data_IF_293963364002
#
_entry.id   IF_293963364002
#
_cell.length_a   1.000
_cell.length_b   1.000
_cell.length_c   1.000
_cell.angle_alpha   90.00
_cell.angle_beta   90.00
_cell.angle_gamma   90.00
#
_symmetry.space_group_name_H-M   'P 1'
#
loop_
_entity.id
_entity.type
_entity.pdbx_description
1 polymer ?
#
# COMPACT_ATOMS: atom_id res chain seq x y z
N UNK A 1 -24.20 -9.70 3.82
CA UNK A 1 -23.42 -8.73 3.95
C UNK A 1 -21.74 -9.41 3.58
N UNK A 2 -21.87 -10.34 4.03
CA UNK A 2 -20.42 -11.46 4.25
C UNK A 2 -19.93 -11.46 2.57
N UNK A 3 -20.85 -11.44 1.91
CA UNK A 3 -20.30 -11.81 0.27
C UNK A 3 -19.50 -10.16 -0.25
N UNK A 4 -19.71 -9.29 0.06
CA UNK A 4 -19.48 -7.99 -0.18
C UNK A 4 -18.08 -7.87 -0.03
N UNK A 5 -17.76 -7.96 1.52
CA UNK A 5 -16.83 -7.45 2.50
C UNK A 5 -15.61 -8.58 2.01
N UNK A 6 -15.85 -10.17 1.47
CA UNK A 6 -14.83 -10.80 1.53
C UNK A 6 -14.25 -10.52 -0.16
N UNK A 7 -15.62 -10.24 -1.07
CA UNK A 7 -15.15 -9.50 -2.74
C UNK A 7 -13.86 -8.38 -2.65
N UNK A 8 -14.17 -7.69 -1.52
CA UNK A 8 -12.92 -6.75 -1.24
C UNK A 8 -12.06 -6.85 -1.23
N UNK A 9 -12.37 -7.57 0.35
CA UNK A 9 -10.89 -8.11 0.93
C UNK A 9 -9.71 -9.13 -0.88
N UNK A 10 -10.91 -10.03 -1.36
CA UNK A 10 -10.25 -11.01 -1.92
C UNK A 10 -9.63 -9.81 -3.70
N UNK A 11 -10.14 -8.80 -3.68
CA UNK A 11 -9.83 -7.81 -4.70
C UNK A 11 -8.23 -6.79 -4.28
N UNK A 12 -8.58 -6.23 -2.94
CA UNK A 12 -7.57 -5.92 -2.67
C UNK A 12 -6.38 -6.51 -2.40
N UNK A 13 -6.34 -7.79 -1.63
CA UNK A 13 -5.04 -8.18 -1.09
C UNK A 13 -5.02 -9.48 -2.36
N UNK A 14 -5.61 -9.29 -3.37
CA UNK A 14 -5.67 -10.33 -4.57
C UNK A 14 -5.16 -11.97 -4.31
N UNK A 15 -6.29 -12.20 -3.87
CA UNK A 15 -5.84 -14.02 -3.23
C UNK A 15 -6.95 -14.31 -4.06
N UNK A 16 -6.11 -15.53 -4.77
CA UNK A 16 -6.51 -16.89 -5.79
C UNK A 16 -7.46 -18.21 -4.99
N UNK A 17 -6.77 -18.25 -3.47
CA UNK A 17 -7.34 -19.49 -3.06
C UNK A 17 -8.56 -19.13 -2.15
N UNK A 18 -9.41 -20.31 -1.83
CA UNK A 18 -10.43 -20.51 -1.12
C UNK A 18 -10.34 -19.73 0.27
N UNK A 19 -10.75 -19.32 0.80
CA UNK A 19 -10.69 -18.10 2.25
C UNK A 19 -11.41 -19.14 3.38
N UNK A 20 -10.34 -19.46 3.93
CA UNK A 20 -11.03 -20.57 4.91
C UNK A 20 -11.33 -20.02 5.88
N UNK A 21 -12.18 -20.04 6.64
CA UNK A 21 -12.23 -19.61 8.54
C UNK A 21 -11.39 -19.59 8.81
N UNK A 22 -10.40 -20.53 9.29
CA UNK A 22 -9.11 -19.52 9.99
C UNK A 22 -8.26 -18.74 9.50
N UNK A 23 -7.77 -18.76 7.91
CA UNK A 23 -7.67 -17.46 7.23
C UNK A 23 -8.39 -16.43 7.46
N UNK A 24 -9.65 -16.32 7.24
CA UNK A 24 -10.40 -15.03 7.35
C UNK A 24 -9.86 -14.39 8.76
N UNK A 25 -10.18 -15.40 9.52
CA UNK A 25 -9.96 -14.84 11.10
C UNK A 25 -8.68 -14.32 11.07
N UNK A 26 -7.27 -14.80 10.57
CA UNK A 26 -6.37 -13.80 10.87
C UNK A 26 -6.11 -12.62 9.92
N UNK A 27 -6.35 -12.65 8.92
CA UNK A 27 -6.99 -11.67 8.15
C UNK A 27 -7.42 -10.82 8.79
N UNK A 28 -8.32 -10.90 9.68
CA UNK A 28 -9.31 -9.78 10.31
C UNK A 28 -8.10 -8.96 11.66
N UNK A 29 -7.67 -10.22 12.20
CA UNK A 29 -6.58 -9.85 13.41
C UNK A 29 -5.09 -8.90 12.73
N UNK A 30 -4.99 -9.19 11.72
CA UNK A 30 -4.01 -8.42 11.15
C UNK A 30 -4.67 -7.00 10.79
N UNK A 31 -5.54 -6.76 10.46
CA UNK A 31 -6.24 -5.55 10.32
C UNK A 31 -6.64 -4.91 11.24
N UNK A 32 -6.93 -5.73 12.36
CA UNK A 32 -7.27 -5.11 13.94
C UNK A 32 -6.27 -4.37 14.50
N UNK A 33 -5.06 -5.56 14.25
CA UNK A 33 -3.71 -4.66 14.80
C UNK A 33 -3.44 -3.74 14.02
N UNK A 34 -3.12 -3.71 12.85
CA UNK A 34 -2.86 -2.17 11.66
C UNK A 34 -3.79 -0.56 11.90
N UNK A 35 -4.89 -1.04 12.01
CA UNK A 35 -5.94 -0.22 12.45
C UNK A 35 -5.53 0.19 14.13
N UNK A 36 -5.86 -0.53 15.05
CA UNK A 36 -5.09 0.03 16.31
C UNK A 36 -3.88 0.62 15.97
N UNK A 37 -2.49 -0.20 15.28
CA UNK A 37 -1.24 1.33 15.23
C UNK A 37 -1.22 1.98 13.93
N UNK A 38 -2.05 2.63 13.48
CA UNK A 38 -2.82 3.61 12.55
C UNK A 38 -3.39 4.49 13.39
N UNK A 39 -4.59 4.18 14.30
CA UNK A 39 -5.10 5.07 14.80
C UNK A 39 -4.26 5.31 16.02
N UNK A 40 -3.26 4.85 16.69
CA UNK A 40 -2.55 5.47 17.78
C UNK A 40 -1.28 6.15 16.72
N UNK A 41 -0.98 5.75 15.90
CA UNK A 41 -0.37 7.17 15.17
C UNK A 41 -0.85 8.35 14.76
N UNK A 42 -1.90 8.03 14.21
CA UNK A 42 -3.01 9.31 14.27
C UNK A 42 -2.94 10.04 15.20
N UNK A 43 -3.15 9.71 16.49
CA UNK A 43 -3.44 10.61 17.62
C UNK A 43 -2.24 11.33 17.99
N UNK A 44 -0.94 10.13 18.12
CA UNK A 44 0.38 10.98 17.92
C UNK A 44 0.46 11.86 17.22
N UNK A 45 0.55 11.57 15.95
CA UNK A 45 1.09 13.01 14.95
C UNK A 45 -0.35 13.87 15.22
N UNK A 46 -1.28 13.79 15.36
CA UNK A 46 -2.30 15.10 15.58
C UNK A 46 -1.92 15.70 16.83
N UNK A 47 -0.96 15.29 18.20
CA UNK A 47 -0.61 15.89 18.91
C UNK A 47 0.48 16.45 18.95
N UNK A 48 0.99 15.77 18.21
CA UNK A 48 2.50 16.51 17.48
C UNK A 48 2.22 17.64 16.66
N UNK A 49 1.28 17.59 15.61
CA UNK A 49 0.78 18.52 14.93
C UNK A 49 0.86 19.91 15.62
N UNK A 50 0.04 19.87 16.73
CA UNK A 50 -0.78 20.60 17.68
C UNK A 50 0.16 21.36 18.66
N UNK A 51 1.48 20.44 19.16
CA UNK A 51 2.80 20.88 20.23
C UNK A 51 3.45 22.05 18.46
N UNK A 52 3.70 21.20 17.69
CA UNK A 52 4.59 22.10 16.53
C UNK A 52 4.20 23.30 16.11
N UNK A 53 3.13 23.78 15.78
CA UNK A 53 2.30 24.89 15.42
C UNK A 53 2.82 26.07 16.16
N UNK A 54 2.84 25.29 17.25
CA UNK A 54 3.60 26.62 18.78
C UNK A 54 4.77 26.79 18.49
N UNK A 55 5.77 26.29 17.27
CA UNK A 55 7.11 26.65 17.24
C UNK A 55 7.83 27.16 15.99
N UNK A 56 7.16 26.29 14.70
CA UNK A 56 7.58 26.28 13.52
C UNK A 56 6.19 26.63 12.95
N UNK A 57 6.90 26.87 11.72
CA UNK A 57 5.83 27.99 10.50
C UNK A 57 4.96 26.69 9.91
N UNK A 58 3.43 26.71 9.50
CA UNK A 58 2.83 25.94 9.05
C UNK A 58 3.18 25.32 8.00
N UNK A 59 3.54 25.96 6.87
CA UNK A 59 4.27 25.36 5.69
C UNK A 59 5.03 24.25 5.78
N UNK A 60 6.11 24.30 6.75
CA UNK A 60 7.13 23.26 7.22
C UNK A 60 6.54 21.89 7.63
N UNK A 61 5.91 22.38 8.91
CA UNK A 61 4.70 21.51 9.42
C UNK A 61 3.83 20.35 8.44
N UNK A 62 2.93 21.35 7.67
CA UNK A 62 2.54 20.08 6.81
C UNK A 62 3.41 19.65 5.60
N UNK A 63 4.44 19.85 5.31
CA UNK A 63 5.53 19.13 4.18
C UNK A 63 5.72 17.97 5.24
N UNK A 64 6.37 18.29 6.14
CA UNK A 64 6.93 17.44 6.76
C UNK A 64 5.91 15.69 7.29
N UNK A 65 4.56 16.46 7.78
CA UNK A 65 3.21 15.77 8.31
C UNK A 65 3.00 14.67 6.95
N UNK A 66 3.38 15.31 5.50
CA UNK A 66 2.69 14.64 4.24
C UNK A 66 4.04 13.58 4.03
N UNK A 67 5.10 14.06 4.23
CA UNK A 67 6.16 13.03 3.99
C UNK A 67 6.24 12.08 5.04
N UNK A 68 6.39 12.21 6.29
CA UNK A 68 5.89 10.62 7.27
C UNK A 68 4.31 10.42 7.04
N UNK A 69 3.40 10.43 6.87
CA UNK A 69 2.20 10.18 6.10
C UNK A 69 2.54 9.04 5.00
N UNK A 70 3.18 9.75 3.96
CA UNK A 70 4.01 8.68 3.18
C UNK A 70 4.62 7.50 3.48
N UNK A 71 5.52 7.84 4.56
CA UNK A 71 6.51 6.51 4.79
C UNK A 71 5.93 5.37 6.07
N UNK A 72 5.03 6.39 6.95
CA UNK A 72 4.20 5.49 7.45
C UNK A 72 2.91 4.58 6.31
N UNK A 73 2.22 5.43 5.19
CA UNK A 73 1.91 4.47 3.94
C UNK A 73 2.59 3.36 3.35
N UNK A 74 3.73 3.79 2.78
CA UNK A 74 4.85 2.31 2.48
C UNK A 74 5.05 1.34 3.43
N UNK A 75 5.30 1.74 4.66
CA UNK A 75 5.10 0.75 5.74
C UNK A 75 4.14 0.15 6.15
N UNK A 76 2.89 0.51 6.06
CA UNK A 76 1.51 -0.55 6.04
C UNK A 76 1.68 -1.05 4.95
N UNK A 77 2.44 -1.35 4.03
CA UNK A 77 2.15 -2.15 2.51
C UNK A 77 2.69 -3.07 2.46
N UNK A 78 3.83 -2.60 3.15
CA UNK A 78 5.21 -3.62 3.44
C UNK A 78 4.83 -5.04 4.36
N UNK A 79 3.82 -4.24 5.36
CA UNK A 79 4.00 -5.28 6.33
C UNK A 79 2.79 -6.35 5.93
N UNK A 80 1.80 -5.59 5.47
CA UNK A 80 0.21 -6.20 4.53
C UNK A 80 1.03 -7.46 4.13
N UNK A 81 2.22 -6.66 3.26
CA UNK A 81 2.64 -7.95 1.85
C UNK A 81 3.17 -8.92 2.65
N UNK A 82 3.81 -8.73 3.27
CA UNK A 82 4.86 -9.96 4.17
C UNK A 82 3.66 -10.55 4.56
N UNK A 83 2.69 -10.22 5.42
CA UNK A 83 1.78 -11.06 5.89
C UNK A 83 1.02 -12.15 5.54
N UNK A 84 0.46 -11.28 4.31
CA UNK A 84 -0.30 -12.32 3.26
C UNK A 84 0.56 -13.08 2.48
N UNK A 85 1.59 -12.35 2.46
CA UNK A 85 2.69 -13.51 1.63
C UNK A 85 2.62 -15.08 2.66
N UNK A 86 3.16 -14.56 4.39
CA UNK A 86 3.20 -15.41 4.95
C UNK A 86 1.98 -16.34 5.00
N UNK A 87 0.89 -15.98 4.88
CA UNK A 87 -0.59 -17.00 4.96
C UNK A 87 -0.75 -17.79 3.67
N UNK A 88 0.24 -17.74 2.64
CA UNK A 88 0.35 -18.45 1.29
C UNK A 88 -1.04 -18.45 0.39
N UNK A 89 -2.02 -17.11 0.98
CA UNK A 89 -3.13 -16.76 -0.04
C UNK A 89 -3.29 -16.52 -1.36
N UNK A 90 -1.81 -16.56 -1.63
CA UNK A 90 -1.60 -15.84 -2.70
C UNK A 90 -0.59 -16.96 -3.85
N UNK A 91 -1.14 -18.29 -3.49
CA UNK A 91 -0.01 -18.79 -4.67
C UNK A 91 -1.17 -18.91 -6.12
N UNK A 92 -0.39 -18.71 -6.74
CA UNK A 92 -1.26 -19.16 -8.52
C UNK A 92 -0.66 -20.34 -9.38
N UNK A 93 -0.90 -21.20 -9.27
CA UNK A 93 -0.61 -22.50 -10.46
C UNK A 93 -0.83 -21.87 -11.69
N UNK A 94 0.63 -21.77 -12.51
CA UNK A 94 0.65 -21.63 -13.74
C UNK A 94 1.20 -22.26 -14.63
N UNK A 95 0.81 -22.53 -15.48
CA UNK A 95 1.35 -23.69 -16.87
C UNK A 95 2.63 -22.99 -17.55
N UNK A 96 3.33 -23.38 -17.68
CA UNK A 96 4.86 -23.03 -18.73
C UNK A 96 4.99 -22.20 -19.67
N UNK A 97 3.40 -21.86 -20.47
CA UNK A 97 2.75 -21.98 -21.47
C UNK A 97 2.32 -20.23 -20.95
N UNK A 98 1.73 -20.22 -19.96
CA UNK A 98 1.03 -19.37 -19.45
C UNK A 98 1.98 -18.21 -18.64
N UNK A 99 2.96 -19.03 -18.27
CA UNK A 99 3.65 -18.08 -17.54
C UNK A 99 3.95 -16.42 -17.98
N UNK A 100 4.67 -16.43 -18.89
CA UNK A 100 4.62 -15.22 -19.76
C UNK A 100 3.36 -13.88 -20.15
N UNK A 101 2.55 -14.62 -20.07
CA UNK A 101 1.54 -13.45 -20.16
C UNK A 101 1.04 -13.02 -18.81
N UNK A 102 0.93 -14.12 -17.85
CA UNK A 102 0.62 -13.65 -16.20
C UNK A 102 2.15 -12.96 -15.95
N UNK A 103 2.99 -13.06 -16.06
CA UNK A 103 4.07 -11.45 -15.83
C UNK A 103 4.16 -10.33 -16.39
N UNK A 104 3.47 -10.46 -17.71
CA UNK A 104 3.28 -9.23 -18.45
C UNK A 104 1.90 -8.55 -17.67
N UNK A 105 0.82 -9.26 -17.72
CA UNK A 105 -0.60 -8.25 -16.73
C UNK A 105 0.08 -8.26 -15.14
N UNK A 106 0.72 -8.77 -14.68
CA UNK A 106 1.25 -8.74 -13.09
C UNK A 106 2.22 -7.25 -13.46
N UNK A 107 3.27 -7.00 -14.21
CA UNK A 107 4.06 -5.71 -14.69
C UNK A 107 2.95 -4.71 -14.64
N UNK A 108 1.97 -4.72 -15.34
CA UNK A 108 0.70 -3.60 -15.78
C UNK A 108 0.05 -3.31 -14.77
N UNK A 109 -0.23 -4.35 -13.88
CA UNK A 109 -0.84 -4.21 -12.61
C UNK A 109 -0.28 -2.95 -11.70
N UNK A 110 1.06 -3.96 -11.26
CA UNK A 110 1.85 -3.38 -10.55
C UNK A 110 2.13 -1.97 -10.55
N UNK A 111 2.80 -1.39 -12.37
CA UNK A 111 2.91 -0.29 -12.82
C UNK A 111 1.11 1.18 -12.21
N UNK A 112 0.25 0.57 -12.52
CA UNK A 112 -0.53 1.07 -12.07
C UNK A 112 -1.07 1.41 -10.82
N UNK A 113 -0.99 0.37 -9.98
CA UNK A 113 -0.92 0.36 -8.52
C UNK A 113 0.13 1.81 -8.13
N UNK A 114 1.50 1.14 -8.78
CA UNK A 114 2.70 2.05 -8.39
C UNK A 114 2.20 3.72 -8.13
N UNK A 115 1.61 4.09 -9.93
CA UNK A 115 1.10 5.21 -10.34
C UNK A 115 -0.02 5.64 -10.25
N UNK A 116 -0.38 5.16 -9.19
CA UNK A 116 -1.95 5.47 -8.32
C UNK A 116 -1.93 6.09 -6.91
N UNK A 117 -1.00 4.95 -6.44
CA UNK A 117 0.09 5.90 -5.30
C UNK A 117 0.66 7.20 -4.92
N UNK A 118 1.63 7.12 -6.23
CA UNK A 118 2.24 8.50 -6.35
C UNK A 118 1.28 9.82 -6.86
N UNK A 119 0.16 9.09 -7.08
CA UNK A 119 -0.83 10.04 -7.66
C UNK A 119 -1.73 10.92 -6.52
N UNK A 120 -1.81 10.24 -5.60
CA UNK A 120 -2.83 10.68 -4.54
C UNK A 120 -1.83 11.45 -3.70
N UNK A 121 -0.15 10.95 -3.75
CA UNK A 121 0.60 12.32 -2.58
C UNK A 121 0.61 13.07 -3.04
N UNK A 122 0.89 13.65 -4.88
CA UNK A 122 1.13 14.81 -5.50
C UNK A 122 -0.40 15.34 -5.17
N UNK A 123 -1.54 14.95 -6.01
CA UNK A 123 -2.78 15.37 -5.76
C UNK A 123 -3.42 16.06 -4.47
N UNK A 124 -2.36 15.12 -3.27
CA UNK A 124 -3.16 15.77 -1.63
C UNK A 124 -2.52 16.94 -1.58
N UNK A 125 -1.09 17.06 -2.24
CA UNK A 125 0.05 18.26 -2.09
C UNK A 125 -0.45 19.45 -2.62
N UNK A 126 -1.32 19.44 -4.10
CA UNK A 126 -1.81 20.05 -4.99
C UNK A 126 -2.89 21.09 -5.01
N UNK A 127 -3.43 20.68 -3.80
CA UNK A 127 -4.83 20.70 -3.39
C UNK A 127 -4.78 21.61 -1.77
N UNK A 128 -4.05 21.62 -1.07
CA UNK A 128 -3.73 22.42 -0.31
C UNK A 128 -2.17 23.44 0.32
N UNK A 129 -1.04 23.55 -0.88
CA UNK A 129 0.14 23.82 -0.75
C UNK A 129 -0.06 24.83 -1.97
N UNK A 130 0.64 26.28 -1.81
CA UNK A 130 1.27 27.27 -2.76
C UNK A 130 2.20 26.31 -3.48
N UNK A 131 2.83 26.29 -4.73
CA UNK A 131 3.34 25.53 -5.65
C UNK A 131 4.68 25.29 -5.34
N UNK A 132 5.55 26.09 -4.15
CA UNK A 132 6.74 26.59 -4.09
C UNK A 132 7.85 25.14 -3.89
N UNK A 133 6.77 24.09 -3.30
CA UNK A 133 7.62 22.39 -2.66
C UNK A 133 6.65 21.36 -4.16
N UNK A 134 6.06 21.79 -5.21
CA UNK A 134 5.87 20.98 -6.14
C UNK A 134 6.45 20.12 -6.93
N UNK A 135 7.98 20.87 -6.62
CA UNK A 135 8.76 19.66 -7.51
C UNK A 135 9.62 18.43 -6.48
N UNK A 136 9.57 18.82 -5.67
CA UNK A 136 9.82 17.68 -4.11
C UNK A 136 8.90 17.06 -3.75
N UNK A 137 7.28 17.26 -3.80
CA UNK A 137 6.74 16.22 -3.62
C UNK A 137 6.07 15.22 -5.26
N UNK A 138 6.14 16.14 -6.31
CA UNK A 138 6.48 14.77 -7.59
C UNK A 138 7.77 14.29 -7.60
N UNK A 139 8.90 14.47 -7.05
CA UNK A 139 9.88 13.51 -6.81
C UNK A 139 9.52 12.31 -5.86
N UNK A 140 9.34 12.58 -4.68
CA UNK A 140 8.78 11.69 -3.51
C UNK A 140 7.79 10.74 -4.11
N UNK A 141 6.59 11.43 -4.75
CA UNK A 141 5.43 10.65 -4.95
C UNK A 141 6.06 9.98 -6.30
N UNK A 142 6.66 10.15 -7.29
CA UNK A 142 7.79 9.22 -8.26
C UNK A 142 8.04 8.14 -7.26
N UNK A 143 9.20 8.05 -6.41
CA UNK A 143 9.80 7.19 -5.58
C UNK A 143 8.85 6.30 -5.25
N UNK A 144 7.79 7.14 -4.46
CA UNK A 144 6.89 6.32 -4.30
C UNK A 144 5.91 4.88 -4.86
N UNK A 145 5.53 5.79 -6.35
CA UNK A 145 5.40 5.33 -7.09
C UNK A 145 5.96 3.90 -7.54
N UNK A 146 7.54 3.87 -7.87
CA UNK A 146 8.56 2.99 -7.96
C UNK A 146 8.21 1.98 -6.84
N UNK A 147 8.54 1.96 -5.47
CA UNK A 147 8.62 1.71 -4.56
C UNK A 147 7.74 0.95 -4.63
N UNK A 148 6.45 1.16 -4.44
CA UNK A 148 5.26 0.41 -4.58
C UNK A 148 4.66 -0.53 -5.46
N UNK A 149 5.44 0.23 -6.99
CA UNK A 149 4.93 -0.63 -8.15
C UNK A 149 5.99 -1.72 -7.56
N UNK A 150 7.23 -2.22 -7.36
CA UNK A 150 8.31 -3.20 -7.72
C UNK A 150 7.59 -3.71 -6.67
N UNK A 151 7.87 -3.59 -5.80
CA UNK A 151 6.97 -4.35 -4.04
C UNK A 151 5.58 -4.83 -4.97
N UNK A 152 4.51 -4.05 -5.53
CA UNK A 152 3.55 -4.73 -6.03
C UNK A 152 4.14 -6.01 -7.25
N UNK A 153 5.19 -6.06 -8.04
CA UNK A 153 5.35 -6.98 -8.95
C UNK A 153 6.53 -7.87 -8.55
N UNK A 154 7.33 -7.70 -7.56
CA UNK A 154 7.85 -8.86 -6.71
C UNK A 154 6.85 -9.46 -6.71
N UNK A 155 5.99 -9.52 -5.32
CA UNK A 155 5.20 -10.24 -5.01
C UNK A 155 4.26 -10.54 -5.54
N UNK A 156 3.90 -10.11 -6.83
CA UNK A 156 3.11 -11.05 -7.95
C UNK A 156 3.73 -12.25 -8.98
N UNK A 157 5.00 -11.65 -9.07
CA UNK A 157 5.96 -12.54 -9.52
C UNK A 157 6.27 -14.03 -8.84
N UNK A 158 6.97 -13.43 -6.98
CA UNK A 158 6.71 -14.52 -6.11
C UNK A 158 5.80 -15.90 -6.51
N UNK A 159 4.73 -15.19 -6.62
CA UNK A 159 3.13 -16.50 -6.21
C UNK A 159 3.38 -17.29 -7.44
N UNK A 160 3.99 -17.01 -8.39
CA UNK A 160 3.77 -18.14 -9.58
C UNK A 160 4.10 -19.03 -9.67
N UNK A 161 3.61 -20.25 -8.87
CA UNK A 161 4.57 -21.33 -8.91
C UNK A 161 4.38 -22.03 -10.43
N UNK A 162 5.86 -22.83 -11.49
CA UNK A 162 5.91 -22.90 -12.51
C UNK A 162 5.50 -24.09 -12.23
N UNK A 163 4.35 -24.95 -12.69
CA UNK A 163 4.26 -26.37 -12.53
C UNK A 163 4.24 -27.08 -14.14
N UNK A 164 5.51 -28.14 -14.52
CA UNK A 164 6.17 -28.46 -15.91
C UNK A 164 4.42 -29.60 -15.76
#
# INVERSE_FOLDING_TARGET
MTNLYIKSMRKLFDIAGVLDEYRLAQLKQLGSRLGLGLLVYLVMQEVGLLLATNFFEAGGILTMAILLNGVVLLTVCIIINRAVRKLDLRRVDVTAAGYARYLRRAKWRSTGYGLFCGAILVAGYAWGSDHEFMGTMVLAGSVLALLTGYDRYTTLRNRCRKID
#
